data_IF_727917985020
#
_entry.id   IF_727917985020
#
_cell.length_a   1.000
_cell.length_b   1.000
_cell.length_c   1.000
_cell.angle_alpha   90.00
_cell.angle_beta   90.00
_cell.angle_gamma   90.00
#
_symmetry.space_group_name_H-M   'P 1'
#
loop_
_entity.id
_entity.type
_entity.pdbx_description
1 polymer ?
#
# COMPACT_ATOMS: atom_id res chain seq x y z
N UNK A 1 -11.31 29.78 -47.48
CA UNK A 1 -10.49 29.28 -48.91
C UNK A 1 -9.84 27.90 -48.32
N UNK A 2 -9.66 27.20 -49.50
CA UNK A 2 -8.80 25.56 -49.84
C UNK A 2 -7.60 25.90 -49.35
N UNK A 3 -6.62 25.11 -48.81
CA UNK A 3 -5.41 24.33 -49.27
C UNK A 3 -4.97 22.97 -48.36
N UNK A 4 -5.41 22.12 -49.04
CA UNK A 4 -4.92 20.84 -49.43
C UNK A 4 -3.50 20.55 -49.11
N UNK A 5 -3.77 19.22 -48.87
CA UNK A 5 -2.47 18.19 -47.94
C UNK A 5 -0.72 18.44 -49.66
N UNK A 6 0.14 17.43 -49.46
CA UNK A 6 0.21 16.42 -49.87
C UNK A 6 0.68 14.99 -48.88
N UNK A 7 0.32 13.98 -49.25
CA UNK A 7 1.11 12.42 -48.70
C UNK A 7 2.27 12.26 -50.01
N UNK A 8 3.05 11.51 -49.07
CA UNK A 8 4.03 11.07 -49.77
C UNK A 8 4.40 9.47 -49.53
N UNK A 9 4.40 9.16 -50.61
CA UNK A 9 4.10 7.31 -50.61
C UNK A 9 5.71 7.02 -50.35
N UNK A 10 6.06 5.46 -49.76
CA UNK A 10 6.33 3.94 -49.14
C UNK A 10 7.60 4.10 -50.89
N UNK A 11 8.88 3.64 -50.01
CA UNK A 11 9.32 2.39 -50.83
C UNK A 11 9.74 1.40 -50.38
N UNK A 12 9.37 0.37 -50.27
CA UNK A 12 9.98 -1.18 -50.27
C UNK A 12 11.27 -1.86 -50.81
N UNK A 13 12.49 -2.15 -50.38
CA UNK A 13 13.48 -2.85 -50.97
C UNK A 13 13.29 -3.73 -50.62
N UNK A 14 13.26 -5.13 -51.23
CA UNK A 14 13.80 -6.20 -51.08
C UNK A 14 14.88 -6.93 -51.22
N UNK A 15 15.19 -8.43 -50.22
CA UNK A 15 16.05 -9.50 -50.82
C UNK A 15 17.62 -9.48 -50.65
N UNK A 16 17.99 -10.37 -50.10
CA UNK A 16 19.08 -10.88 -50.06
C UNK A 16 19.49 -12.50 -49.67
N UNK A 17 19.59 -13.42 -49.89
CA UNK A 17 19.46 -14.83 -49.67
C UNK A 17 20.75 -15.35 -49.50
N UNK A 18 21.36 -16.10 -48.79
CA UNK A 18 22.75 -16.35 -48.91
C UNK A 18 22.53 -17.66 -48.23
N UNK A 19 22.90 -18.99 -48.84
CA UNK A 19 23.02 -20.21 -47.94
C UNK A 19 24.63 -20.45 -48.11
N UNK A 20 24.47 -21.47 -47.29
CA UNK A 20 26.20 -21.91 -46.97
C UNK A 20 26.42 -23.18 -46.38
N UNK A 21 26.69 -24.38 -47.10
CA UNK A 21 26.35 -25.64 -46.87
C UNK A 21 28.38 -26.32 -46.85
N UNK A 22 28.48 -26.61 -46.23
CA UNK A 22 29.80 -27.79 -45.81
C UNK A 22 29.79 -28.11 -44.38
N UNK A 23 29.63 -29.62 -44.55
CA UNK A 23 30.39 -30.85 -44.64
C UNK A 23 31.42 -30.81 -43.59
N UNK A 24 30.96 -32.16 -42.58
CA UNK A 24 31.69 -33.31 -42.29
C UNK A 24 33.52 -32.81 -41.97
N UNK A 25 33.79 -33.84 -40.99
CA UNK A 25 34.75 -34.81 -41.02
C UNK A 25 34.82 -35.97 -39.47
N UNK A 26 34.59 -36.88 -39.76
CA UNK A 26 34.33 -37.36 -38.89
C UNK A 26 35.67 -38.25 -38.30
N UNK A 27 36.55 -38.51 -37.26
CA UNK A 27 37.65 -39.35 -37.11
C UNK A 27 37.15 -40.65 -35.81
N UNK A 28 36.97 -41.51 -35.73
CA UNK A 28 36.98 -42.64 -35.17
C UNK A 28 38.62 -42.85 -34.07
N UNK A 29 38.45 -42.86 -33.03
CA UNK A 29 39.70 -43.52 -32.43
C UNK A 29 39.26 -44.31 -31.01
N UNK A 30 38.84 -45.61 -31.41
CA UNK A 30 38.89 -46.56 -30.35
C UNK A 30 40.16 -47.06 -29.51
N UNK A 31 39.79 -46.42 -28.01
CA UNK A 31 40.85 -47.34 -27.27
C UNK A 31 40.16 -48.10 -26.29
N UNK A 32 40.28 -49.22 -26.09
CA UNK A 32 40.12 -49.80 -25.04
C UNK A 32 40.91 -50.21 -23.70
N UNK A 33 40.91 -49.48 -22.48
CA UNK A 33 41.50 -50.23 -21.34
C UNK A 33 40.60 -50.44 -20.11
N UNK A 34 40.59 -51.32 -19.66
CA UNK A 34 39.76 -52.17 -18.61
C UNK A 34 40.53 -51.46 -17.12
N UNK A 35 40.09 -50.86 -16.49
CA UNK A 35 40.17 -50.65 -15.10
C UNK A 35 39.05 -50.63 -14.24
N UNK A 36 39.11 -51.37 -12.96
CA UNK A 36 38.31 -51.79 -11.79
C UNK A 36 37.95 -51.03 -11.24
N UNK A 37 36.77 -50.85 -10.68
CA UNK A 37 36.44 -50.37 -9.35
C UNK A 37 36.84 -49.19 -8.06
N UNK A 38 35.81 -47.95 -8.02
CA UNK A 38 35.66 -47.51 -6.63
C UNK A 38 34.19 -46.86 -6.75
N UNK A 39 33.28 -47.33 -6.03
CA UNK A 39 32.53 -47.21 -5.21
C UNK A 39 32.51 -45.22 -4.77
N UNK A 40 32.24 -44.06 -6.11
CA UNK A 40 32.51 -43.17 -5.84
C UNK A 40 30.78 -42.60 -5.71
N UNK A 41 30.17 -42.55 -4.62
CA UNK A 41 28.45 -41.98 -4.42
C UNK A 41 29.00 -40.43 -4.15
N UNK A 42 28.35 -39.86 -5.36
CA UNK A 42 28.69 -38.18 -5.64
C UNK A 42 27.17 -37.99 -4.54
N UNK A 43 27.98 -36.68 -4.00
CA UNK A 43 27.16 -36.52 -2.74
C UNK A 43 25.98 -35.59 -3.44
N UNK A 44 24.47 -36.08 -3.94
CA UNK A 44 23.58 -35.30 -4.88
C UNK A 44 23.97 -34.13 -3.75
N UNK A 45 23.88 -33.16 -4.85
CA UNK A 45 23.78 -31.28 -4.15
C UNK A 45 22.26 -31.32 -3.68
N UNK A 46 22.48 -30.90 -2.38
CA UNK A 46 20.94 -30.59 -1.58
C UNK A 46 21.05 -28.95 -2.08
N UNK A 47 19.97 -29.11 -2.85
CA UNK A 47 19.70 -27.80 -3.25
C UNK A 47 19.24 -27.01 -2.07
N UNK A 48 20.33 -26.34 -1.48
CA UNK A 48 20.01 -25.18 -0.35
C UNK A 48 18.89 -24.91 -0.27
N UNK A 49 17.90 -25.31 0.68
CA UNK A 49 16.62 -24.54 0.97
C UNK A 49 16.75 -23.40 1.44
N UNK A 50 16.29 -22.59 0.32
CA UNK A 50 16.55 -20.83 0.59
C UNK A 50 15.65 -20.57 1.01
N UNK A 51 16.50 -19.98 2.18
CA UNK A 51 16.14 -19.35 4.07
C UNK A 51 14.77 -18.59 3.43
N UNK A 52 13.57 -18.73 4.04
CA UNK A 52 12.49 -17.78 3.68
C UNK A 52 12.92 -16.74 3.66
N UNK A 53 12.68 -15.47 2.82
CA UNK A 53 12.87 -13.98 3.39
C UNK A 53 12.82 -13.47 4.69
N UNK A 54 13.85 -13.07 5.33
CA UNK A 54 13.22 -12.37 6.38
C UNK A 54 12.87 -11.17 6.32
N UNK A 55 12.22 -10.56 7.08
CA UNK A 55 11.86 -9.25 7.50
C UNK A 55 12.68 -7.90 7.59
N UNK A 56 12.81 -7.11 6.55
CA UNK A 56 14.05 -6.05 7.09
C UNK A 56 13.88 -5.04 7.76
N UNK A 57 14.02 -4.70 8.82
CA UNK A 57 13.39 -3.55 9.57
C UNK A 57 14.15 -2.30 8.90
N UNK A 58 15.58 -2.45 8.29
CA UNK A 58 15.75 -1.04 7.42
C UNK A 58 15.86 -1.45 5.89
N UNK A 59 14.73 -1.10 5.20
CA UNK A 59 14.47 -1.16 3.89
C UNK A 59 15.25 0.03 3.58
N UNK A 60 15.98 -0.15 2.19
CA UNK A 60 16.71 0.76 1.30
C UNK A 60 15.88 1.97 0.66
N UNK A 61 14.38 1.73 0.27
CA UNK A 61 13.46 2.53 -0.16
C UNK A 61 11.98 2.71 0.35
N UNK A 62 11.52 3.73 0.17
CA UNK A 62 9.70 3.31 0.50
C UNK A 62 8.59 3.90 -0.65
N UNK A 63 7.75 3.13 -0.64
CA UNK A 63 6.38 3.65 -1.31
C UNK A 63 5.58 3.76 -0.63
N UNK A 64 4.32 4.63 -0.76
CA UNK A 64 3.57 4.83 0.01
C UNK A 64 2.06 4.52 -1.06
N UNK A 65 1.06 3.97 -0.60
CA UNK A 65 -0.61 3.70 -1.18
C UNK A 65 -1.17 3.96 -0.10
N UNK A 66 -2.11 4.33 -1.06
CA UNK A 66 -3.63 4.52 0.19
C UNK A 66 -4.53 5.76 -0.30
N UNK A 67 -5.22 6.31 0.57
CA UNK A 67 -6.01 7.12 0.32
C UNK A 67 -5.56 8.57 0.90
N UNK A 68 -6.69 9.28 0.84
CA UNK A 68 -6.63 11.20 1.48
C UNK A 68 -5.14 11.33 2.81
N UNK A 69 -5.72 10.38 4.00
CA UNK A 69 -4.50 10.19 5.27
C UNK A 69 -2.90 10.17 4.66
N UNK A 70 -2.61 9.15 3.45
CA UNK A 70 -1.06 8.75 2.87
C UNK A 70 -1.08 10.06 1.92
N UNK A 71 -1.98 10.88 1.70
CA UNK A 71 -2.08 12.14 0.93
C UNK A 71 -1.51 13.36 1.74
N UNK A 72 -1.36 13.11 2.94
CA UNK A 72 -1.47 14.18 4.17
C UNK A 72 -2.81 15.44 3.94
N UNK A 73 -3.92 14.69 3.28
CA UNK A 73 -4.99 15.75 3.07
C UNK A 73 -5.32 16.86 4.21
N UNK A 74 -5.93 18.38 3.76
CA UNK A 74 -6.15 19.08 5.00
C UNK A 74 -5.02 18.83 5.83
N UNK A 75 -3.96 18.54 5.93
CA UNK A 75 -2.54 18.43 6.92
C UNK A 75 -1.97 19.73 7.27
N UNK A 76 -1.76 20.67 5.57
CA UNK A 76 -1.22 21.95 5.46
C UNK A 76 -2.24 23.13 5.37
N UNK A 77 -3.47 22.86 4.25
CA UNK A 77 -4.28 23.85 4.07
C UNK A 77 -5.45 22.80 4.25
N UNK A 78 -6.68 24.22 3.83
CA UNK A 78 -7.76 23.19 3.64
C UNK A 78 -8.15 22.45 2.24
N UNK A 79 -8.64 21.39 2.21
CA UNK A 79 -9.38 21.01 1.25
C UNK A 79 -7.97 20.36 -0.05
N UNK A 80 -6.93 20.38 0.35
CA UNK A 80 -5.64 20.26 -0.54
C UNK A 80 -4.97 19.19 0.02
N UNK A 81 -3.93 18.15 -0.75
CA UNK A 81 -3.56 17.59 -0.43
C UNK A 81 -2.35 17.82 -0.07
N UNK A 82 -1.08 17.23 0.62
CA UNK A 82 -0.30 17.78 1.39
C UNK A 82 0.91 16.60 1.39
N UNK A 83 1.54 16.46 0.18
CA UNK A 83 2.44 14.93 0.83
C UNK A 83 3.63 15.07 1.25
N UNK A 84 4.13 16.38 1.55
CA UNK A 84 5.22 16.66 1.99
C UNK A 84 5.17 16.08 3.73
N UNK A 85 4.04 16.43 4.21
CA UNK A 85 3.01 16.21 5.67
C UNK A 85 2.80 14.87 5.28
N UNK A 86 3.22 13.80 4.65
CA UNK A 86 2.86 12.18 4.26
C UNK A 86 3.80 11.32 5.44
N UNK A 87 2.70 10.72 6.75
CA UNK A 87 3.34 9.99 7.96
C UNK A 87 4.20 8.79 7.05
N UNK A 88 3.99 8.18 5.62
CA UNK A 88 4.63 7.31 4.85
C UNK A 88 6.04 7.85 4.29
N UNK A 89 6.16 8.87 3.15
CA UNK A 89 7.05 9.43 2.71
C UNK A 89 7.02 10.94 2.40
N UNK A 90 6.64 11.49 3.44
CA UNK A 90 6.75 13.00 3.49
C UNK A 90 8.09 13.77 4.08
N UNK A 91 8.48 14.66 3.86
CA UNK A 91 9.73 15.13 4.07
C UNK A 91 9.60 16.31 5.39
N UNK A 92 8.40 16.15 5.40
CA UNK A 92 8.03 17.71 6.48
C UNK A 92 8.70 17.20 7.97
N UNK A 93 9.73 18.12 8.39
CA UNK A 93 10.44 18.08 9.41
C UNK A 93 9.64 17.85 10.90
N UNK A 94 8.57 18.66 11.04
CA UNK A 94 7.40 18.63 12.01
C UNK A 94 6.57 17.00 12.23
N UNK A 95 6.61 16.28 10.80
CA UNK A 95 6.01 15.14 10.98
C UNK A 95 6.75 13.86 11.07
N UNK A 96 8.11 14.00 10.78
CA UNK A 96 8.95 13.22 10.77
C UNK A 96 8.72 11.64 9.97
N UNK A 97 8.54 11.16 8.66
CA UNK A 97 7.77 10.38 8.51
C UNK A 97 8.76 8.79 8.74
N UNK A 98 7.94 7.60 8.03
CA UNK A 98 8.03 6.58 8.31
C UNK A 98 9.59 6.62 6.89
N UNK A 99 9.46 7.22 6.01
CA UNK A 99 10.99 7.23 5.30
C UNK A 99 11.98 7.74 5.71
N UNK A 100 11.61 9.25 6.35
CA UNK A 100 12.63 10.10 7.17
C UNK A 100 13.25 9.09 8.40
N UNK A 101 12.69 8.58 9.13
CA UNK A 101 12.83 7.50 9.87
C UNK A 101 13.68 6.48 9.74
N UNK A 102 13.57 5.82 8.63
CA UNK A 102 14.14 4.82 7.94
C UNK A 102 15.27 4.80 7.35
N UNK A 103 15.47 6.02 6.39
CA UNK A 103 16.52 6.27 5.61
C UNK A 103 17.33 7.36 5.79
N UNK A 104 17.05 8.15 6.92
CA UNK A 104 16.87 9.87 6.67
C UNK A 104 16.57 10.92 5.81
N UNK A 105 16.32 12.08 6.81
CA UNK A 105 15.51 12.99 5.86
C UNK A 105 16.61 13.70 4.92
N UNK A 106 17.23 13.14 4.60
CA UNK A 106 17.70 13.87 3.39
C UNK A 106 18.07 12.82 2.15
N UNK A 107 17.54 11.52 2.46
CA UNK A 107 17.29 10.71 1.07
C UNK A 107 16.12 10.31 0.67
N UNK A 108 14.93 11.00 1.87
CA UNK A 108 13.62 10.80 1.19
C UNK A 108 13.07 11.24 0.17
N UNK A 109 13.41 12.24 -0.75
CA UNK A 109 13.56 12.99 -1.81
C UNK A 109 13.63 11.81 -2.75
N UNK A 110 15.11 11.33 -2.73
CA UNK A 110 15.19 10.43 -3.50
C UNK A 110 14.94 8.70 -3.79
N UNK A 111 14.60 8.09 -2.51
CA UNK A 111 14.32 7.15 -2.28
C UNK A 111 12.37 6.41 -1.63
N UNK A 112 11.82 7.48 -1.64
CA UNK A 112 10.54 7.43 -1.40
C UNK A 112 9.85 8.15 -2.60
N UNK A 113 8.53 7.46 -2.58
CA UNK A 113 7.32 7.40 -3.49
C UNK A 113 5.99 7.35 -3.37
N UNK A 114 4.96 8.35 -3.41
CA UNK A 114 3.60 8.51 -2.47
C UNK A 114 2.63 8.22 -3.61
N UNK A 115 2.27 6.92 -4.05
CA UNK A 115 1.40 6.76 -4.54
C UNK A 115 -0.16 6.60 -4.38
N UNK A 116 -0.49 6.93 -2.96
CA UNK A 116 -1.64 7.23 -2.21
C UNK A 116 -2.55 8.41 -3.32
N UNK A 117 -3.75 8.62 -3.73
CA UNK A 117 -4.69 9.28 -3.84
C UNK A 117 -5.73 9.95 -3.42
N UNK A 118 -6.35 10.88 -2.96
CA UNK A 118 -7.24 11.52 -2.13
C UNK A 118 -9.21 10.74 -2.45
N UNK A 119 -9.48 10.47 -1.81
CA UNK A 119 -10.88 9.38 -2.60
C UNK A 119 -10.75 8.20 -2.78
N UNK A 120 -9.55 7.43 -2.64
CA UNK A 120 -9.37 6.05 -2.55
C UNK A 120 -10.07 5.03 -2.53
N UNK A 121 -10.70 3.73 -2.84
CA UNK A 121 -10.56 2.60 -1.89
C UNK A 121 -10.09 1.45 -1.88
N UNK A 122 -10.21 0.44 -1.66
CA UNK A 122 -9.66 -0.93 -2.15
C UNK A 122 -9.73 -1.17 -3.43
N UNK A 123 -10.63 -0.85 -3.90
CA UNK A 123 -10.51 -1.42 -5.62
C UNK A 123 -9.61 -0.87 -6.34
N UNK A 124 -9.32 0.80 -6.14
CA UNK A 124 -8.01 1.30 -6.53
C UNK A 124 -6.81 0.67 -5.65
N UNK A 125 -6.24 0.21 -5.18
CA UNK A 125 -5.32 -0.31 -4.14
C UNK A 125 -4.43 -0.97 -5.73
N UNK A 126 -5.10 -2.19 -6.48
CA UNK A 126 -3.80 -2.65 -7.39
C UNK A 126 -3.59 -1.58 -8.45
N UNK A 127 -3.86 -0.58 -8.76
CA UNK A 127 -3.48 0.11 -9.68
C UNK A 127 -1.87 1.09 -9.20
N UNK A 128 -2.47 1.69 -8.04
CA UNK A 128 -1.10 2.31 -7.07
C UNK A 128 -0.35 1.42 -6.71
N UNK A 129 -0.58 -0.12 -6.19
CA UNK A 129 0.34 -1.27 -6.18
C UNK A 129 1.30 -1.10 -7.54
N UNK A 130 0.82 -1.61 -8.83
CA UNK A 130 1.58 -1.81 -9.82
C UNK A 130 2.26 -0.60 -10.30
N UNK A 131 2.26 1.11 -9.74
CA UNK A 131 2.87 2.16 -9.83
C UNK A 131 3.76 1.68 -9.00
N UNK A 132 3.77 1.64 -7.70
CA UNK A 132 4.67 1.23 -6.80
C UNK A 132 6.39 0.50 -7.42
N UNK A 133 5.11 -0.72 -7.67
CA UNK A 133 5.63 -2.07 -7.86
C UNK A 133 7.26 -1.04 -9.36
N UNK A 134 7.01 -0.87 -9.99
CA UNK A 134 8.16 0.19 -10.51
C UNK A 134 9.05 0.58 -10.30
N UNK A 135 8.92 0.97 -8.91
CA UNK A 135 10.68 1.34 -8.35
C UNK A 135 10.99 0.15 -7.66
N UNK A 136 10.28 -0.92 -7.68
CA UNK A 136 10.77 -2.09 -6.96
C UNK A 136 11.11 -2.11 -5.27
N UNK A 137 10.55 -1.20 -4.55
CA UNK A 137 10.79 -0.48 -3.49
C UNK A 137 10.94 -1.93 -2.06
N UNK A 138 12.05 -1.11 -1.04
CA UNK A 138 12.46 -2.29 -0.08
C UNK A 138 11.24 -2.47 0.48
N UNK A 139 10.41 -1.28 0.95
CA UNK A 139 8.58 -1.59 1.88
C UNK A 139 7.98 -0.45 0.99
N UNK A 140 6.92 -1.14 0.75
CA UNK A 140 5.56 -0.54 0.46
C UNK A 140 4.73 -0.80 1.64
N UNK A 141 3.98 0.90 2.11
CA UNK A 141 3.00 1.14 2.93
C UNK A 141 1.74 1.07 2.60
N UNK A 142 0.41 0.26 3.11
CA UNK A 142 -0.80 0.54 2.70
C UNK A 142 -1.80 0.96 3.85
N UNK A 143 -2.39 1.86 3.61
CA UNK A 143 -3.65 2.66 4.46
C UNK A 143 -4.62 2.76 3.80
N UNK A 144 -5.79 1.85 3.51
CA UNK A 144 -6.72 2.42 2.86
C UNK A 144 -8.07 1.84 3.67
N UNK A 145 -9.23 2.05 3.42
CA UNK A 145 -10.89 1.49 3.74
C UNK A 145 -11.51 2.22 4.58
N UNK A 146 -10.80 3.91 4.75
CA UNK A 146 -12.11 4.51 5.34
C UNK A 146 -12.55 5.80 4.61
N UNK A 147 -12.66 5.38 2.95
CA UNK A 147 -13.32 5.20 2.03
C UNK A 147 -14.38 4.36 1.41
N UNK A 148 -13.95 3.25 1.91
CA UNK A 148 -15.03 2.09 1.80
C UNK A 148 -16.35 2.28 2.83
N UNK A 149 -15.87 2.34 3.81
CA UNK A 149 -16.57 2.76 4.97
C UNK A 149 -17.12 4.17 4.71
N UNK A 150 -17.04 4.90 4.91
CA UNK A 150 -17.04 6.42 4.24
C UNK A 150 -18.03 6.58 3.14
N UNK A 151 -19.30 6.21 3.06
CA UNK A 151 -20.10 6.01 2.00
C UNK A 151 -20.83 7.15 2.26
N UNK A 152 -22.02 7.51 1.55
CA UNK A 152 -23.40 8.28 1.67
C UNK A 152 -24.61 7.20 2.35
N UNK A 153 -24.59 5.88 2.82
CA UNK A 153 -25.24 5.46 3.73
C UNK A 153 -24.51 3.88 4.11
N UNK A 154 -24.59 3.35 5.29
CA UNK A 154 -23.92 2.22 5.80
C UNK A 154 -24.28 0.68 4.73
N UNK A 155 -25.54 0.90 4.11
CA UNK A 155 -25.85 -0.14 2.93
C UNK A 155 -25.00 0.48 2.16
N UNK A 156 -24.34 1.31 1.80
CA UNK A 156 -23.56 1.44 -0.11
C UNK A 156 -21.63 1.12 0.40
N UNK A 157 -21.37 1.21 1.94
CA UNK A 157 -20.20 0.30 2.19
C UNK A 157 -20.07 -0.85 1.61
N UNK A 158 -18.27 -0.87 0.86
CA UNK A 158 -17.76 -1.53 0.49
C UNK A 158 -18.08 -3.33 0.95
N UNK A 159 -18.76 -4.09 0.17
CA UNK A 159 -18.79 -5.61 1.41
C UNK A 159 -17.40 -6.34 1.51
N UNK A 160 -17.22 -6.82 2.54
CA UNK A 160 -15.51 -7.14 3.09
C UNK A 160 -15.89 -8.60 2.41
N UNK A 161 -16.35 -9.26 1.26
CA UNK A 161 -15.96 -9.91 0.26
C UNK A 161 -15.19 -9.54 -0.97
N UNK A 162 -16.19 -8.11 -1.20
CA UNK A 162 -15.15 -7.42 -2.69
C UNK A 162 -13.65 -6.54 -1.30
N UNK A 163 -13.73 -6.05 -0.56
CA UNK A 163 -12.75 -5.56 0.10
C UNK A 163 -11.00 -6.85 0.21
N UNK A 164 -11.68 -7.71 1.04
CA UNK A 164 -10.88 -8.78 0.82
C UNK A 164 -9.96 -8.98 -0.54
N UNK A 165 -11.15 -9.43 -1.47
CA UNK A 165 -10.89 -9.83 -2.55
C UNK A 165 -9.99 -8.88 -3.22
N UNK A 166 -9.92 -7.64 -3.22
CA UNK A 166 -9.09 -6.46 -3.87
C UNK A 166 -7.60 -6.35 -3.04
N UNK A 167 -8.11 -6.68 -1.50
CA UNK A 167 -6.70 -6.92 -0.96
C UNK A 167 -5.78 -7.99 -1.65
N UNK A 168 -6.32 -9.29 -1.97
CA UNK A 168 -5.97 -10.39 -2.11
C UNK A 168 -5.35 -10.10 -3.86
N UNK A 169 -6.02 -9.50 -4.75
CA UNK A 169 -5.89 -9.39 -6.12
C UNK A 169 -4.55 -8.00 -6.02
N UNK A 170 -4.07 -7.32 -4.83
CA UNK A 170 -3.39 -6.12 -4.88
C UNK A 170 -2.09 -6.90 -4.78
N UNK A 171 -2.08 -7.33 -3.68
CA UNK A 171 -0.83 -8.06 -3.00
C UNK A 171 -0.43 -8.93 -4.10
N UNK A 172 -0.96 -10.12 -4.90
CA UNK A 172 -1.00 -10.49 -5.69
C UNK A 172 -0.20 -10.44 -7.02
N UNK A 173 -0.45 -8.91 -7.35
CA UNK A 173 -0.29 -8.35 -8.58
C UNK A 173 1.12 -7.66 -8.30
N UNK A 174 1.49 -6.89 -7.17
CA UNK A 174 2.70 -6.67 -6.64
C UNK A 174 3.65 -7.63 -6.60
N UNK A 175 2.94 -8.96 -5.76
CA UNK A 175 4.31 -10.40 -6.06
C UNK A 175 4.55 -10.43 -7.22
N UNK A 176 3.78 -10.31 -8.37
CA UNK A 176 4.21 -10.84 -9.73
C UNK A 176 4.86 -9.47 -10.33
N UNK A 177 5.00 -8.02 -9.93
CA UNK A 177 5.75 -7.33 -10.43
C UNK A 177 6.99 -6.99 -9.61
N UNK A 178 6.99 -7.29 -8.31
CA UNK A 178 8.12 -7.08 -7.65
C UNK A 178 7.99 -7.86 -6.06
N UNK A 179 8.41 -9.33 -6.13
CA UNK A 179 8.38 -10.34 -5.64
C UNK A 179 9.26 -10.18 -4.08
N UNK A 180 10.28 -9.31 -4.14
CA UNK A 180 11.06 -9.02 -2.54
C UNK A 180 11.04 -7.54 -2.17
N UNK A 181 9.27 -6.81 -2.58
CA UNK A 181 9.28 -5.73 -1.66
C UNK A 181 8.40 -6.44 -0.68
N UNK A 182 8.75 -5.67 0.63
CA UNK A 182 7.89 -5.51 1.74
C UNK A 182 6.85 -4.94 1.97
N UNK A 183 5.44 -5.46 2.84
CA UNK A 183 4.19 -4.33 2.86
C UNK A 183 4.25 -4.34 4.43
N UNK A 184 4.02 -3.53 4.60
CA UNK A 184 3.04 -3.04 5.68
C UNK A 184 1.63 -2.08 6.09
N UNK A 185 1.36 -3.20 6.42
CA UNK A 185 -0.12 -2.56 6.33
C UNK A 185 -0.37 -2.13 7.74
N UNK A 186 -1.23 -1.00 7.59
CA UNK A 186 -1.67 -0.15 8.40
C UNK A 186 -3.00 -0.60 8.50
N UNK A 187 -3.53 -1.07 9.60
CA UNK A 187 -5.23 -0.80 10.34
C UNK A 187 -6.04 0.49 9.91
N UNK A 188 -7.49 0.12 9.29
CA UNK A 188 -8.32 1.48 9.11
C UNK A 188 -8.52 1.72 10.54
N UNK A 189 -8.43 3.37 10.66
CA UNK A 189 -8.77 3.57 11.91
C UNK A 189 -10.44 3.86 12.67
N UNK A 190 -10.06 3.69 13.83
CA UNK A 190 -11.74 4.38 14.49
C UNK A 190 -12.46 4.95 14.16
N UNK A 191 -13.56 4.70 13.44
CA UNK A 191 -14.40 6.23 12.70
C UNK A 191 -15.21 6.31 14.14
N UNK A 192 -16.06 5.61 14.69
CA UNK A 192 -16.47 6.33 15.72
C UNK A 192 -15.90 6.83 17.15
N UNK A 193 -14.49 6.45 17.13
CA UNK A 193 -13.94 7.14 18.06
C UNK A 193 -13.51 8.61 17.53
N UNK A 194 -13.50 8.90 16.20
CA UNK A 194 -13.78 9.97 15.81
C UNK A 194 -14.32 10.76 16.17
N UNK A 195 -15.56 10.28 15.30
CA UNK A 195 -16.99 10.85 15.94
C UNK A 195 -17.65 10.97 17.23
N UNK A 196 -16.62 10.62 18.15
CA UNK A 196 -16.86 11.01 19.79
C UNK A 196 -16.03 12.23 20.03
N UNK A 197 -15.02 12.31 19.45
CA UNK A 197 -14.02 13.52 19.80
C UNK A 197 -15.10 14.56 18.82
N UNK A 198 -15.44 14.70 17.68
CA UNK A 198 -16.02 16.11 17.15
C UNK A 198 -17.76 16.49 17.70
N UNK A 199 -18.39 15.30 18.06
CA UNK A 199 -19.68 15.47 17.66
C UNK A 199 -20.01 16.60 19.11
N UNK A 200 -19.84 16.72 20.14
CA UNK A 200 -20.29 17.64 20.91
C UNK A 200 -19.86 19.31 20.64
N UNK A 201 -18.68 19.72 19.63
CA UNK A 201 -18.46 20.67 19.25
C UNK A 201 -19.25 21.29 18.12
N UNK A 202 -19.95 22.48 18.02
CA UNK A 202 -20.83 23.12 17.31
C UNK A 202 -20.33 23.14 15.97
N UNK A 203 -18.59 24.10 15.91
CA UNK A 203 -18.12 24.17 15.01
C UNK A 203 -17.95 22.88 14.07
N UNK A 204 -17.21 21.88 14.48
CA UNK A 204 -17.40 20.63 14.11
C UNK A 204 -18.55 20.04 13.16
N UNK A 205 -19.31 19.84 14.01
CA UNK A 205 -20.58 20.12 13.55
C UNK A 205 -21.25 20.47 12.21
N UNK A 206 -20.66 21.72 12.05
CA UNK A 206 -21.11 21.90 10.36
C UNK A 206 -20.26 21.86 9.94
N UNK A 207 -19.26 21.36 9.43
CA UNK A 207 -18.13 20.96 8.65
C UNK A 207 -18.69 19.71 8.41
N UNK A 208 -18.72 19.02 9.38
CA UNK A 208 -19.23 17.40 8.88
C UNK A 208 -21.05 17.39 8.45
N UNK A 209 -21.28 18.57 8.01
CA UNK A 209 -22.97 18.64 7.65
C UNK A 209 -22.80 18.84 5.57
N UNK A 210 -21.22 19.38 5.63
CA UNK A 210 -20.32 19.36 3.90
C UNK A 210 -20.79 18.15 3.47
N UNK A 211 -20.60 16.64 3.90
CA UNK A 211 -20.65 15.83 3.43
C UNK A 211 -19.95 14.62 3.76
N UNK A 212 -18.92 14.73 4.84
CA UNK A 212 -17.62 14.36 5.39
C UNK A 212 -18.39 13.00 5.80
N UNK A 213 -17.96 11.60 5.17
CA UNK A 213 -18.19 10.27 5.61
C UNK A 213 -19.52 10.55 6.52
N UNK A 214 -20.96 10.44 5.46
CA UNK A 214 -22.07 10.45 5.83
C UNK A 214 -22.58 9.10 6.54
N UNK A 215 -22.02 7.97 6.26
CA UNK A 215 -22.58 6.84 6.77
C UNK A 215 -22.13 6.67 8.48
N UNK A 216 -21.01 7.64 8.85
CA UNK A 216 -20.71 7.85 9.99
C UNK A 216 -20.87 9.48 10.93
N UNK A 217 -20.94 10.18 9.95
CA UNK A 217 -20.92 11.43 11.06
C UNK A 217 -22.25 11.86 10.62
N UNK A 218 -23.36 11.86 9.80
CA UNK A 218 -24.60 12.23 9.87
C UNK A 218 -25.52 12.09 11.13
N UNK A 219 -25.98 13.58 11.08
CA UNK A 219 -26.76 13.57 12.68
C UNK A 219 -25.76 13.22 13.74
N UNK A 220 -24.57 14.26 14.02
CA UNK A 220 -23.20 13.67 15.23
C UNK A 220 -24.01 13.87 16.59
N UNK A 221 -25.07 14.12 16.65
CA UNK A 221 -25.99 14.28 17.80
C UNK A 221 -27.32 13.16 18.46
N UNK A 222 -27.81 13.04 17.34
CA UNK A 222 -28.70 12.14 17.05
C UNK A 222 -28.73 11.07 17.84
N UNK A 223 -29.10 10.50 19.45
CA UNK A 223 -29.23 9.36 20.27
C UNK A 223 -30.47 8.36 19.71
N UNK A 224 -31.23 9.07 18.64
CA UNK A 224 -31.89 8.31 18.19
C UNK A 224 -31.71 6.06 17.53
N UNK A 225 -32.68 5.59 17.70
CA UNK A 225 -31.85 4.19 17.85
C UNK A 225 -31.40 3.61 16.33
N UNK A 226 -32.03 4.27 15.08
CA UNK A 226 -31.24 4.73 13.67
C UNK A 226 -30.28 4.83 13.64
N UNK A 227 -30.38 6.35 14.17
CA UNK A 227 -28.38 7.06 14.03
C UNK A 227 -26.98 6.21 15.08
N UNK A 228 -27.76 5.46 16.30
CA UNK A 228 -26.82 4.79 16.64
C UNK A 228 -26.91 3.68 16.05
N UNK A 229 -27.71 3.01 15.87
CA UNK A 229 -27.32 1.18 14.96
C UNK A 229 -26.74 1.59 13.78
N UNK A 230 -26.62 2.59 12.53
CA UNK A 230 -25.91 3.47 12.03
C UNK A 230 -24.48 3.03 11.78
N UNK A 231 -24.28 3.80 13.24
CA UNK A 231 -22.68 4.04 13.40
C UNK A 231 -22.22 2.76 14.16
N UNK A 232 -22.58 1.94 14.50
CA UNK A 232 -22.10 0.13 15.04
C UNK A 232 -21.77 -0.02 14.13
N UNK A 233 -22.93 -0.17 13.06
CA UNK A 233 -23.07 -0.84 11.80
C UNK A 233 -21.50 -0.26 11.04
N UNK A 234 -21.67 0.91 10.92
CA UNK A 234 -19.92 1.41 9.94
C UNK A 234 -18.54 1.00 10.89
N UNK A 235 -18.72 1.12 12.33
CA UNK A 235 -17.73 0.75 13.01
C UNK A 235 -17.40 -0.89 12.58
N UNK A 236 -18.85 -1.99 12.93
CA UNK A 236 -18.34 -3.26 12.65
C UNK A 236 -17.91 -3.45 11.59
N UNK A 237 -18.23 -2.97 10.33
CA UNK A 237 -17.73 -3.20 9.06
C UNK A 237 -16.33 -2.70 8.97
N UNK A 238 -15.53 -1.70 9.41
CA UNK A 238 -14.51 -1.27 9.57
C UNK A 238 -13.49 -2.37 10.39
N UNK A 239 -14.29 -3.04 11.83
CA UNK A 239 -13.35 -4.32 12.07
C UNK A 239 -13.45 -5.24 11.20
N UNK A 240 -14.04 -5.80 10.38
CA UNK A 240 -14.56 -6.61 9.50
C UNK A 240 -13.15 -6.38 8.82
N UNK A 241 -12.93 -5.22 8.14
CA UNK A 241 -12.07 -5.02 6.96
C UNK A 241 -10.48 -4.96 7.53
N UNK A 242 -10.41 -4.87 9.28
CA UNK A 242 -9.24 -4.64 9.71
C UNK A 242 -9.08 -6.15 9.65
N UNK A 243 -10.23 -7.14 9.87
CA UNK A 243 -9.55 -8.74 10.24
C UNK A 243 -9.49 -9.35 8.67
N UNK A 244 -9.99 -8.88 7.38
CA UNK A 244 -9.70 -8.99 6.09
C UNK A 244 -8.45 -8.87 5.90
N UNK A 245 -7.67 -7.37 6.30
CA UNK A 245 -6.46 -6.84 5.92
C UNK A 245 -5.32 -8.24 6.75
N UNK A 246 -5.56 -8.56 8.01
CA UNK A 246 -4.92 -8.75 8.99
C UNK A 246 -5.00 -10.33 8.13
N UNK A 247 -5.54 -11.32 7.86
CA UNK A 247 -5.86 -12.64 7.59
C UNK A 247 -5.25 -12.52 6.06
N UNK A 248 -5.28 -11.83 5.11
CA UNK A 248 -4.91 -11.97 3.67
C UNK A 248 -3.29 -11.32 3.80
N UNK A 249 -2.58 -10.33 4.80
CA UNK A 249 -1.50 -10.54 4.99
C UNK A 249 -0.52 -11.44 5.70
N UNK A 250 -1.81 -12.30 6.63
CA UNK A 250 -0.84 -13.16 7.31
C UNK A 250 -0.92 -14.88 6.27
N UNK A 251 -0.92 -14.59 4.72
CA UNK A 251 -0.62 -15.40 4.15
C UNK A 251 0.51 -15.28 3.40
N UNK A 252 1.13 -14.24 3.61
CA UNK A 252 2.47 -13.52 2.75
C UNK A 252 3.35 -13.40 3.89
N UNK A 253 4.79 -14.01 3.56
CA UNK A 253 5.83 -13.75 4.51
C UNK A 253 6.48 -12.40 4.68
N UNK A 254 6.02 -11.95 3.76
CA UNK A 254 6.83 -10.51 3.23
C UNK A 254 5.58 -9.26 3.93
N UNK A 255 4.55 -9.89 4.29
CA UNK A 255 3.43 -8.94 4.42
C UNK A 255 3.63 -8.74 6.26
N UNK A 256 3.50 -7.54 7.22
CA UNK A 256 3.12 -7.20 8.02
C UNK A 256 1.81 -5.98 8.04
N UNK A 257 0.66 -7.01 8.79
CA UNK A 257 -0.31 -6.36 9.34
C UNK A 257 0.11 -5.30 10.46
N UNK A 258 -0.29 -4.30 11.19
CA UNK A 258 0.15 -3.15 12.04
C UNK A 258 -0.58 -4.05 13.22
N UNK A 259 -0.94 -5.05 13.63
CA UNK A 259 -2.01 -5.38 14.50
C UNK A 259 -3.09 -4.75 15.52
N UNK A 260 -4.06 -4.03 14.31
CA UNK A 260 -4.68 -3.03 15.17
C UNK A 260 -4.11 -2.01 15.57
N UNK A 261 -3.01 -1.51 15.40
CA UNK A 261 -2.04 -0.47 16.28
C UNK A 261 -2.87 0.71 15.63
N UNK A 262 -3.18 1.24 14.60
CA UNK A 262 -3.98 2.55 14.24
C UNK A 262 -5.29 2.68 14.81
N UNK A 263 -5.91 1.61 14.44
CA UNK A 263 -7.56 1.23 14.98
C UNK A 263 -7.33 1.52 16.30
N UNK A 264 -6.67 1.25 17.23
CA UNK A 264 -7.14 1.54 19.01
C UNK A 264 -6.33 2.60 19.15
N UNK A 265 -5.35 3.56 18.49
CA UNK A 265 -4.93 4.39 18.95
C UNK A 265 -5.86 5.89 18.73
N UNK A 266 -5.79 5.98 20.36
CA UNK A 266 -6.98 7.18 20.51
C UNK A 266 -6.82 8.40 20.42
N UNK A 267 -6.77 8.66 18.80
CA UNK A 267 -6.02 10.01 18.66
C UNK A 267 -7.03 11.34 18.82
N UNK A 268 -6.29 12.17 19.62
CA UNK A 268 -6.56 13.21 20.08
C UNK A 268 -7.68 14.57 18.81
N UNK A 269 -8.20 15.45 19.61
CA UNK A 269 -8.94 16.41 18.62
C UNK A 269 -7.50 17.37 18.31
N UNK A 270 -6.26 17.27 18.64
CA UNK A 270 -5.29 18.06 18.20
C UNK A 270 -4.28 17.65 17.09
N UNK A 271 -4.55 16.06 17.16
CA UNK A 271 -4.24 15.35 15.88
C UNK A 271 -4.80 15.52 14.78
N UNK A 272 -6.18 15.80 14.86
CA UNK A 272 -6.97 16.02 13.75
C UNK A 272 -6.31 17.10 13.07
N UNK A 273 -7.27 17.61 11.71
CA UNK A 273 -7.35 18.67 10.69
C UNK A 273 -8.04 19.72 11.85
N UNK A 274 -7.77 20.88 11.70
CA UNK A 274 -8.74 22.19 12.42
C UNK A 274 -9.64 22.53 11.09
N UNK A 275 -9.08 21.84 9.71
CA UNK A 275 -10.36 22.09 8.61
C UNK A 275 -11.22 21.13 8.82
N UNK A 276 -11.25 19.83 9.12
CA UNK A 276 -12.15 19.32 8.91
C UNK A 276 -12.70 18.15 9.95
N UNK A 277 -11.51 18.35 11.06
CA UNK A 277 -11.75 17.33 11.87
C UNK A 277 -12.05 15.81 11.73
N UNK A 278 -11.58 15.11 10.82
CA UNK A 278 -11.39 14.08 10.12
C UNK A 278 -10.11 13.49 9.77
N UNK A 279 -9.28 14.15 9.08
CA UNK A 279 -8.20 13.60 8.44
C UNK A 279 -7.49 14.37 9.90
N UNK A 280 -5.92 13.01 9.89
CA UNK A 280 -5.34 13.76 10.63
C UNK A 280 -4.39 14.99 10.35
N UNK A 281 -4.27 15.96 11.03
CA UNK A 281 -3.27 17.35 10.92
C UNK A 281 -1.70 16.56 11.03
N UNK A 282 -0.65 17.20 11.00
CA UNK A 282 0.13 17.38 11.31
C UNK A 282 0.89 16.30 12.27
N UNK A 283 0.45 16.63 13.64
CA UNK A 283 0.59 15.82 14.71
C UNK A 283 0.02 14.59 14.63
N UNK A 284 -0.90 14.49 13.72
CA UNK A 284 -1.65 13.12 13.63
C UNK A 284 -0.80 12.39 12.58
N UNK A 285 -0.28 12.81 11.36
CA UNK A 285 0.14 12.51 10.62
C UNK A 285 2.28 11.91 11.60
N UNK A 286 2.30 12.92 11.82
CA UNK A 286 3.83 12.36 12.57
C UNK A 286 3.41 11.05 13.74
N UNK A 287 2.26 10.81 14.32
CA UNK A 287 2.05 9.79 15.29
C UNK A 287 1.77 8.22 14.55
N UNK A 288 1.11 8.82 13.39
CA UNK A 288 1.17 7.46 12.03
C UNK A 288 2.38 6.73 11.91
N UNK A 289 3.08 8.12 11.99
CA UNK A 289 4.76 7.63 11.33
C UNK A 289 5.34 6.85 12.53
N UNK A 290 4.77 7.34 13.66
CA UNK A 290 5.79 6.65 14.84
C UNK A 290 4.79 5.44 15.02
N UNK A 291 3.62 5.05 14.78
CA UNK A 291 3.34 3.76 15.03
C UNK A 291 3.57 2.76 14.21
N UNK A 292 3.65 2.85 12.51
CA UNK A 292 4.31 2.51 11.36
C UNK A 292 5.77 2.23 11.85
N UNK A 293 7.04 3.50 12.26
CA UNK A 293 8.44 2.85 12.22
C UNK A 293 8.60 1.82 13.44
N UNK A 294 7.39 1.87 14.69
CA UNK A 294 7.76 0.82 15.72
C UNK A 294 7.44 -0.74 15.29
N UNK A 295 6.36 -0.63 14.27
CA UNK A 295 5.79 -1.87 13.91
C UNK A 295 6.48 -2.58 12.59
N UNK A 296 7.42 -1.66 11.94
CA UNK A 296 8.42 -2.21 10.78
C UNK A 296 9.97 -2.61 11.10
N UNK A 297 10.10 -1.93 12.66
CA UNK A 297 11.87 -2.18 13.02
C UNK A 297 11.70 -3.17 14.07
N UNK A 298 10.64 -3.60 14.08
CA UNK A 298 10.39 -4.83 15.24
C UNK A 298 10.87 -6.20 14.82
N UNK A 299 11.61 -6.56 15.52
CA UNK A 299 11.96 -7.80 14.86
C UNK A 299 10.73 -8.89 15.14
N UNK A 300 9.67 -9.05 15.68
CA UNK A 300 8.62 -9.95 15.82
C UNK A 300 7.79 -8.96 15.23
N UNK A 301 6.56 -9.83 14.39
CA UNK A 301 5.20 -9.12 13.78
C UNK A 301 4.69 -8.69 15.02
N UNK A 302 3.58 -8.05 14.54
CA UNK A 302 2.78 -7.83 16.10
C UNK A 302 2.03 -8.79 15.92
N UNK A 303 1.16 -9.19 17.03
CA UNK A 303 0.74 -10.06 17.71
C UNK A 303 -1.22 -9.72 17.28
#
# INVERSE_FOLDING_TARGET
MRTTAPRRRARRTSAGAGAGVAAALVLLAAGALTGCSADGAQPGGERGAQAAPRWNIAPASVAAVGDSITRGFDACSVLADCPEASWATGDDPEVRSLAARLLGEAEVPARSWNYAVTGSRMADLPGQLASAAAHKPGLVTVMVGSNDACRPSASSMTSVAAFRSGFEKALAGLRAASPASQVYVSSVPDLQRLWKQGKDDPMVRQVWKLGICQSMLADPTSAAAGATARREQVRARVVEYNEALREVCAKDELCRYDGGAVFQYPFSAEQLSRWDWFHPGKDGQARLAELAHRQVTSAEPPR
#
